data_IF_430625533005
#
_entry.id   IF_430625533005
#
_cell.length_a   1.000
_cell.length_b   1.000
_cell.length_c   1.000
_cell.angle_alpha   90.00
_cell.angle_beta   90.00
_cell.angle_gamma   90.00
#
_symmetry.space_group_name_H-M   'P 1'
#
loop_
_entity.id
_entity.type
_entity.pdbx_description
1 polymer ?
#
# COMPACT_ATOMS: atom_id res chain seq x y z
N UNK A 1 -16.12 -17.10 -1.67
CA UNK A 1 -15.17 -16.75 -1.24
C UNK A 1 -14.67 -15.20 -2.08
N UNK A 2 -13.92 -15.31 -2.55
CA UNK A 2 -13.67 -13.92 -3.71
C UNK A 2 -14.90 -12.87 -4.00
N UNK A 3 -15.71 -13.31 -4.63
CA UNK A 3 -16.72 -12.84 -4.81
C UNK A 3 -17.47 -11.88 -3.49
N UNK A 4 -17.67 -12.83 -2.38
CA UNK A 4 -18.26 -12.29 -1.56
C UNK A 4 -17.21 -10.99 -0.44
N UNK A 5 -16.25 -11.63 -0.75
CA UNK A 5 -15.26 -10.57 -0.13
C UNK A 5 -14.84 -9.29 -1.08
N UNK A 6 -15.16 -9.20 -1.91
CA UNK A 6 -15.47 -8.48 -3.09
C UNK A 6 -16.63 -7.26 -3.17
N UNK A 7 -18.15 -8.33 -2.66
CA UNK A 7 -19.61 -7.50 -2.42
C UNK A 7 -19.04 -6.39 -1.09
N UNK A 8 -18.87 -7.45 0.46
CA UNK A 8 -18.57 -6.50 1.31
C UNK A 8 -17.75 -5.07 1.00
N UNK A 9 -16.77 -5.54 0.04
CA UNK A 9 -15.56 -3.91 -0.32
C UNK A 9 -16.81 -3.25 -0.48
N UNK A 10 -17.19 -3.60 -1.59
CA UNK A 10 -18.36 -2.70 -2.34
C UNK A 10 -19.28 -1.79 -1.20
N UNK A 11 -20.05 -2.46 -0.48
CA UNK A 11 -20.82 -2.09 0.70
C UNK A 11 -20.03 -0.99 1.69
N UNK A 12 -18.94 -1.58 2.08
CA UNK A 12 -17.88 -0.59 2.82
C UNK A 12 -17.77 0.82 2.08
N UNK A 13 -17.17 0.44 0.71
CA UNK A 13 -16.74 1.87 0.10
C UNK A 13 -17.61 2.82 0.22
N UNK A 14 -19.04 2.53 -0.56
CA UNK A 14 -20.70 3.13 -0.24
C UNK A 14 -20.58 3.60 0.78
N UNK A 15 -20.49 2.54 1.78
CA UNK A 15 -21.02 3.77 3.27
C UNK A 15 -19.98 4.66 4.16
N UNK A 16 -18.87 4.30 3.22
CA UNK A 16 -18.12 5.08 3.74
C UNK A 16 -17.91 6.39 3.18
N UNK A 17 -18.35 6.35 1.75
CA UNK A 17 -18.67 7.66 1.11
C UNK A 17 -19.16 8.68 1.04
N UNK A 18 -20.19 7.19 1.54
CA UNK A 18 -21.83 8.25 1.82
C UNK A 18 -21.59 9.47 3.19
N UNK A 19 -20.58 8.92 4.09
CA UNK A 19 -20.00 9.52 5.07
C UNK A 19 -19.12 10.88 5.07
N UNK A 20 -18.26 10.43 4.18
CA UNK A 20 -17.06 11.13 4.22
C UNK A 20 -17.16 12.11 3.04
N UNK A 21 -18.05 12.03 2.06
CA UNK A 21 -18.34 13.01 0.94
C UNK A 21 -18.73 14.43 1.77
N UNK A 22 -19.96 14.06 2.27
CA UNK A 22 -20.61 15.70 2.73
C UNK A 22 -19.58 16.41 4.08
N UNK A 23 -18.43 15.80 4.52
CA UNK A 23 -17.69 16.14 5.33
C UNK A 23 -16.55 16.91 4.93
N UNK A 24 -16.02 16.19 3.83
CA UNK A 24 -14.54 16.38 3.28
C UNK A 24 -14.40 16.33 1.79
N UNK A 25 -15.47 16.29 0.58
CA UNK A 25 -15.86 16.73 -0.32
C UNK A 25 -15.09 15.45 -1.08
N UNK A 26 -14.22 16.17 -2.11
CA UNK A 26 -13.42 15.17 -3.01
C UNK A 26 -12.20 14.38 -1.99
N UNK A 27 -11.46 15.40 -1.29
CA UNK A 27 -10.71 14.69 -0.28
C UNK A 27 -11.58 13.01 0.82
N UNK A 28 -12.73 13.06 1.21
CA UNK A 28 -13.52 12.35 1.23
C UNK A 28 -13.44 11.16 0.84
N UNK A 29 -13.42 10.87 -1.15
CA UNK A 29 -13.84 9.97 -1.37
C UNK A 29 -12.00 9.23 -1.52
N UNK A 30 -11.09 10.06 -1.23
CA UNK A 30 -9.67 9.32 -1.36
C UNK A 30 -9.75 8.46 -0.04
N UNK A 31 -10.01 9.26 1.18
CA UNK A 31 -10.06 8.69 2.12
C UNK A 31 -10.91 7.19 2.54
N UNK A 32 -12.18 7.57 1.77
CA UNK A 32 -13.05 6.69 1.95
C UNK A 32 -12.62 5.57 1.34
N UNK A 33 -12.04 5.38 -0.34
CA UNK A 33 -11.05 4.47 -0.57
C UNK A 33 -10.13 4.02 -0.21
N UNK A 34 -9.32 4.56 0.80
CA UNK A 34 -8.00 3.90 1.22
C UNK A 34 -8.53 2.81 1.95
N UNK A 35 -9.45 3.66 3.01
CA UNK A 35 -9.69 2.58 4.27
C UNK A 35 -10.62 1.33 3.55
N UNK A 36 -11.36 1.12 2.49
CA UNK A 36 -12.16 0.45 2.53
C UNK A 36 -10.95 -0.69 1.20
N UNK A 37 -10.10 -0.19 1.01
CA UNK A 37 -9.02 -0.81 -0.15
C UNK A 37 -8.19 -1.31 1.33
N UNK A 38 -7.97 -0.60 2.16
CA UNK A 38 -7.05 -1.63 3.74
C UNK A 38 -8.11 -2.25 4.47
N UNK A 39 -8.90 -2.49 4.88
CA UNK A 39 -10.35 -2.89 5.07
C UNK A 39 -10.17 -4.04 4.75
N UNK A 40 -10.03 -4.63 3.30
CA UNK A 40 -10.45 -5.56 2.93
C UNK A 40 -9.05 -6.54 2.67
N UNK A 41 -8.40 -6.10 2.38
CA UNK A 41 -6.78 -6.44 2.06
C UNK A 41 -6.46 -7.48 3.90
N UNK A 42 -6.75 -6.35 4.59
CA UNK A 42 -6.98 -6.71 5.84
C UNK A 42 -7.56 -8.05 6.48
N UNK A 43 -8.95 -7.63 5.57
CA UNK A 43 -9.71 -9.30 6.32
C UNK A 43 -9.82 -10.49 5.47
N UNK A 44 -8.79 -9.92 4.00
CA UNK A 44 -8.54 -11.38 3.32
C UNK A 44 -7.07 -11.92 4.35
N UNK A 45 -6.39 -11.00 4.21
CA UNK A 45 -5.45 -11.55 4.95
C UNK A 45 -5.15 -12.45 6.47
N UNK A 46 -6.49 -12.00 7.28
CA UNK A 46 -7.19 -12.80 8.32
C UNK A 46 -7.48 -13.50 8.12
N UNK A 47 -8.48 -13.96 6.99
CA UNK A 47 -9.53 -15.09 6.58
C UNK A 47 -8.41 -15.95 6.11
N UNK A 48 -6.94 -15.89 5.72
CA UNK A 48 -6.09 -16.83 4.99
C UNK A 48 -5.27 -17.36 5.87
N UNK A 49 -4.71 -16.36 7.35
CA UNK A 49 -4.15 -16.77 8.25
C UNK A 49 -4.76 -17.69 8.92
N UNK A 50 -6.25 -17.53 9.25
CA UNK A 50 -7.11 -18.24 9.82
C UNK A 50 -7.29 -19.67 8.85
N UNK A 51 -7.09 -19.59 7.58
CA UNK A 51 -7.55 -21.39 6.99
C UNK A 51 -6.31 -22.11 7.00
N UNK A 52 -5.15 -21.08 6.60
CA UNK A 52 -3.86 -21.38 6.18
C UNK A 52 -2.75 -21.82 7.34
N UNK A 53 -3.14 -21.09 8.41
CA UNK A 53 -1.92 -21.12 9.14
C UNK A 53 -0.99 -20.15 8.52
N UNK A 54 -0.61 -20.15 7.95
CA UNK A 54 0.37 -18.87 6.66
C UNK A 54 0.13 -17.49 7.21
N UNK A 55 1.30 -17.15 7.89
CA UNK A 55 1.04 -15.37 7.58
C UNK A 55 1.26 -15.24 6.44
N UNK A 56 0.50 -14.57 5.20
CA UNK A 56 1.10 -14.09 3.77
C UNK A 56 2.25 -13.30 3.96
N UNK A 57 2.36 -12.42 4.89
CA UNK A 57 3.35 -11.16 5.35
C UNK A 57 5.23 -12.35 5.92
N UNK A 58 5.70 -12.63 5.01
CA UNK A 58 6.89 -13.21 5.32
C UNK A 58 7.77 -12.02 6.30
N UNK A 59 9.02 -12.59 5.98
CA UNK A 59 9.94 -11.41 6.95
C UNK A 59 10.64 -10.34 5.63
N UNK A 60 10.71 -10.91 4.47
CA UNK A 60 10.66 -10.55 3.38
C UNK A 60 10.16 -8.72 3.17
N UNK A 61 8.59 -9.67 3.55
CA UNK A 61 7.26 -8.21 3.20
C UNK A 61 7.63 -7.07 4.07
N UNK A 62 8.19 -7.60 5.49
CA UNK A 62 8.64 -6.60 6.03
C UNK A 62 9.71 -5.67 5.68
N UNK A 63 11.31 -6.11 5.19
CA UNK A 63 11.69 -5.64 4.77
C UNK A 63 11.67 -4.65 3.75
N UNK A 64 10.46 -4.96 2.49
CA UNK A 64 10.06 -4.30 1.75
C UNK A 64 9.68 -3.28 2.22
N UNK A 65 8.80 -2.95 3.03
CA UNK A 65 7.84 -2.36 3.86
C UNK A 65 8.93 -0.95 4.42
N UNK A 66 10.07 -1.84 5.43
CA UNK A 66 10.96 -0.70 5.82
C UNK A 66 11.76 -0.07 4.72
N UNK A 67 12.44 -0.78 3.92
CA UNK A 67 12.97 -0.35 3.06
C UNK A 67 12.67 1.04 1.86
N UNK A 68 10.69 0.82 1.63
CA UNK A 68 9.98 1.45 1.24
C UNK A 68 10.25 3.13 1.94
N UNK A 69 9.48 2.51 3.20
CA UNK A 69 9.55 3.67 4.15
C UNK A 69 10.74 4.12 4.18
N UNK A 70 11.98 3.60 4.61
CA UNK A 70 13.30 4.17 4.35
C UNK A 70 13.50 5.63 3.28
N UNK A 71 12.84 4.75 1.79
CA UNK A 71 13.33 6.05 0.55
C UNK A 71 12.77 6.98 1.06
N UNK A 72 11.24 6.79 1.27
CA UNK A 72 10.37 7.74 1.65
C UNK A 72 10.88 8.64 2.18
N UNK A 73 11.45 8.76 3.73
CA UNK A 73 11.72 9.69 4.47
C UNK A 73 13.20 10.25 3.96
N UNK A 74 13.70 9.68 3.51
CA UNK A 74 15.02 9.94 2.17
C UNK A 74 14.69 11.27 1.36
N UNK A 75 13.40 11.07 0.85
CA UNK A 75 13.16 11.85 -0.38
C UNK A 75 12.48 13.00 0.72
N UNK A 76 12.12 13.22 1.87
CA UNK A 76 11.09 14.05 2.57
C UNK A 76 12.75 14.86 3.11
N UNK A 77 13.22 14.00 3.73
CA UNK A 77 14.47 15.21 4.28
C UNK A 77 15.19 15.78 3.35
N UNK A 78 14.92 15.62 1.84
CA UNK A 78 16.32 16.39 0.77
C UNK A 78 15.74 17.78 1.18
N UNK A 79 17.11 18.64 1.09
CA UNK A 79 16.58 20.42 1.19
C UNK A 79 16.56 20.54 -0.12
N UNK A 80 16.15 20.19 -1.00
CA UNK A 80 16.38 20.89 -2.32
C UNK A 80 14.63 21.06 -2.74
N UNK A 81 14.20 22.44 -3.24
CA UNK A 81 13.08 22.38 -3.74
C UNK A 81 12.54 22.91 -4.88
N UNK A 82 11.78 23.21 -5.08
CA UNK A 82 11.20 23.03 -6.50
C UNK A 82 11.25 21.51 -7.45
N UNK A 83 11.15 21.78 -8.67
CA UNK A 83 11.52 20.78 -10.16
C UNK A 83 12.32 19.62 -9.68
N UNK A 84 13.37 20.33 -9.42
CA UNK A 84 14.86 19.28 -8.78
C UNK A 84 14.58 18.05 -7.96
N UNK A 85 13.45 18.54 -7.13
CA UNK A 85 13.19 17.54 -6.06
C UNK A 85 12.61 16.53 -6.67
N UNK A 86 11.16 16.86 -7.40
CA UNK A 86 10.65 16.23 -8.43
C UNK A 86 11.83 15.05 -8.88
N UNK A 87 12.45 15.26 -9.84
CA UNK A 87 13.14 14.28 -10.57
C UNK A 87 14.34 13.81 -10.04
N UNK A 88 14.43 14.44 -9.12
CA UNK A 88 15.50 13.36 -7.95
C UNK A 88 15.17 12.62 -6.79
N UNK A 89 13.86 12.60 -6.29
CA UNK A 89 12.66 12.24 -5.37
C UNK A 89 11.81 10.54 -6.80
N UNK A 90 12.13 11.15 -8.11
CA UNK A 90 11.74 9.91 -9.19
C UNK A 90 12.66 9.16 -9.50
N UNK A 91 14.11 9.74 -9.54
CA UNK A 91 15.41 8.73 -9.40
C UNK A 91 15.64 7.91 -8.39
N UNK A 92 15.34 8.33 -7.21
CA UNK A 92 15.55 7.56 -5.93
C UNK A 92 14.45 6.87 -5.67
N UNK A 93 13.38 6.87 -6.40
CA UNK A 93 12.19 5.63 -5.71
C UNK A 93 12.33 4.76 -7.17
N UNK A 94 12.88 5.21 -8.16
CA UNK A 94 12.63 4.12 -9.74
C UNK A 94 14.25 3.23 -9.09
N UNK A 95 15.11 3.74 -8.72
CA UNK A 95 16.29 3.19 -8.44
C UNK A 95 16.17 2.26 -6.98
N UNK A 96 15.26 2.39 -6.23
CA UNK A 96 14.99 1.30 -5.21
C UNK A 96 13.53 0.44 -5.45
N UNK A 97 13.09 0.83 -6.41
CA UNK A 97 12.11 -0.25 -7.00
C UNK A 97 12.84 -1.01 -7.79
N UNK A 98 14.15 -0.69 -8.67
CA UNK A 98 14.48 -2.12 -9.33
C UNK A 98 15.45 -2.33 -8.46
N UNK A 99 15.99 -2.17 -6.96
CA UNK A 99 16.91 -3.02 -6.54
C UNK A 99 15.47 -4.05 -6.08
N UNK A 100 14.48 -3.15 -5.40
CA UNK A 100 13.24 -4.38 -5.16
C UNK A 100 12.96 -5.23 -5.72
N UNK A 101 12.70 -5.03 -7.15
CA UNK A 101 12.43 -6.27 -8.20
C UNK A 101 13.86 -6.86 -7.99
N UNK A 102 15.13 -6.50 -8.32
CA UNK A 102 16.44 -7.96 -8.26
C UNK A 102 16.23 -8.76 -6.75
N UNK A 103 15.82 -7.84 -5.96
CA UNK A 103 15.66 -8.54 -4.40
C UNK A 103 14.77 -9.95 -4.73
N UNK A 104 13.33 -9.48 -4.97
CA UNK A 104 12.19 -10.34 -5.10
C UNK A 104 12.44 -11.34 -6.25
N UNK A 105 13.09 -10.71 -7.41
CA UNK A 105 13.49 -12.05 -8.24
C UNK A 105 15.03 -13.31 -7.66
N UNK A 106 15.81 -12.87 -6.97
CA UNK A 106 16.78 -13.76 -6.40
C UNK A 106 15.92 -14.55 -4.78
N UNK A 107 15.25 -14.02 -4.66
CA UNK A 107 14.40 -15.17 -3.37
C UNK A 107 13.60 -15.85 -3.92
N UNK A 108 12.88 -15.52 -5.09
CA UNK A 108 11.75 -16.50 -5.78
C UNK A 108 12.52 -17.41 -6.14
N UNK A 109 14.14 -17.54 -7.10
CA UNK A 109 14.41 -18.33 -7.76
C UNK A 109 15.38 -19.32 -7.01
N UNK A 110 15.12 -19.17 -5.67
CA UNK A 110 15.98 -20.37 -4.82
C UNK A 110 15.13 -21.01 -4.23
#
# INVERSE_FOLDING_TARGET
LNMQIGSIMLVINIVLNFLFIPKYGILGVAYSGLIAVLFVNAMRAIMIYRKSGLQPFTRESLYIFVGSSVVGLVCYALPVDGFMKFILSGLIVLAAAAVSRKFIKQVLLR
#
